data_IF_148867283746
#
_entry.id   IF_148867283746
#
_cell.length_a   1.000
_cell.length_b   1.000
_cell.length_c   1.000
_cell.angle_alpha   90.00
_cell.angle_beta   90.00
_cell.angle_gamma   90.00
#
_symmetry.space_group_name_H-M   'P 1'
#
loop_
_entity.id
_entity.type
_entity.pdbx_description
1 polymer ?
#
# COMPACT_ATOMS: atom_id res chain seq x y z
N UNK A 1 -106.77 -221.27 31.16
CA UNK A 1 -106.07 -220.44 32.11
C UNK A 1 -105.60 -219.58 31.33
N UNK A 2 -105.82 -218.04 30.97
CA UNK A 2 -106.54 -217.63 31.80
C UNK A 2 -106.41 -216.12 31.47
N UNK A 3 -107.39 -215.01 31.59
CA UNK A 3 -107.41 -213.86 31.15
C UNK A 3 -106.88 -212.72 31.63
N UNK A 4 -106.41 -212.63 33.02
CA UNK A 4 -105.83 -212.13 33.54
C UNK A 4 -104.20 -211.47 33.17
N UNK A 5 -103.19 -212.36 32.68
CA UNK A 5 -102.46 -212.23 32.07
C UNK A 5 -102.22 -211.60 31.00
N UNK A 6 -103.24 -211.54 29.92
CA UNK A 6 -103.61 -210.76 28.54
C UNK A 6 -103.97 -209.68 28.85
N UNK A 7 -104.61 -209.22 30.37
CA UNK A 7 -104.94 -207.83 30.84
C UNK A 7 -103.64 -207.08 31.11
N UNK A 8 -102.70 -207.86 32.26
CA UNK A 8 -101.95 -207.49 33.10
C UNK A 8 -100.75 -207.11 31.88
N UNK A 9 -100.24 -207.89 30.59
CA UNK A 9 -100.09 -207.80 29.28
C UNK A 9 -99.96 -206.70 28.59
N UNK A 10 -101.59 -206.57 28.30
CA UNK A 10 -101.77 -204.80 27.98
C UNK A 10 -101.67 -203.62 29.00
N UNK A 11 -102.15 -204.37 29.74
CA UNK A 11 -101.90 -202.45 31.16
C UNK A 11 -100.30 -202.54 30.71
N UNK A 12 -99.40 -203.06 30.89
CA UNK A 12 -98.12 -202.72 31.04
C UNK A 12 -97.31 -202.40 29.47
N UNK A 13 -98.19 -202.20 28.33
CA UNK A 13 -98.14 -202.21 26.92
C UNK A 13 -98.64 -200.41 27.26
N UNK A 14 -99.32 -200.68 27.61
CA UNK A 14 -100.44 -198.86 27.47
C UNK A 14 -99.31 -197.95 28.39
N UNK A 15 -98.79 -198.83 30.03
CA UNK A 15 -98.15 -197.80 30.51
C UNK A 15 -96.68 -198.10 29.95
N UNK A 16 -96.20 -198.53 29.13
CA UNK A 16 -94.79 -198.53 28.99
C UNK A 16 -94.67 -197.42 26.97
N UNK A 17 -96.26 -197.22 26.66
CA UNK A 17 -96.68 -196.45 25.40
C UNK A 17 -96.60 -195.19 26.50
N UNK A 18 -97.32 -194.82 27.02
CA UNK A 18 -97.79 -193.83 28.01
C UNK A 18 -96.00 -192.93 29.14
N UNK A 19 -95.29 -194.10 29.20
CA UNK A 19 -94.42 -193.59 29.47
C UNK A 19 -93.38 -193.20 27.97
N UNK A 20 -92.96 -193.88 27.08
CA UNK A 20 -92.72 -193.08 25.89
C UNK A 20 -92.98 -192.28 25.15
N UNK A 21 -94.86 -192.44 25.04
CA UNK A 21 -95.09 -190.74 25.08
C UNK A 21 -94.76 -189.02 25.60
N UNK A 22 -94.75 -189.39 26.99
CA UNK A 22 -94.16 -188.24 28.36
C UNK A 22 -92.66 -188.58 28.18
N UNK A 23 -91.78 -189.04 27.56
CA UNK A 23 -90.52 -189.23 27.15
C UNK A 23 -90.10 -188.14 26.10
N UNK A 24 -91.22 -188.57 24.94
CA UNK A 24 -90.89 -187.72 23.95
C UNK A 24 -91.46 -186.37 24.21
N UNK A 25 -92.81 -185.64 24.54
CA UNK A 25 -92.91 -184.77 25.19
C UNK A 25 -92.16 -184.03 26.49
N UNK A 26 -91.57 -184.86 27.24
CA UNK A 26 -90.05 -184.49 27.89
C UNK A 26 -89.08 -184.25 26.81
N UNK A 27 -88.78 -184.73 25.50
CA UNK A 27 -87.79 -184.21 24.62
C UNK A 27 -88.05 -182.91 23.78
N UNK A 28 -89.20 -183.02 23.43
CA UNK A 28 -89.75 -182.12 22.65
C UNK A 28 -90.23 -180.68 23.49
N UNK A 29 -90.74 -180.83 24.64
CA UNK A 29 -90.90 -179.72 25.61
C UNK A 29 -88.89 -179.21 26.39
N UNK A 30 -88.24 -180.00 26.05
CA UNK A 30 -86.88 -179.89 26.13
C UNK A 30 -86.27 -178.92 25.68
N UNK A 31 -86.89 -179.63 23.65
CA UNK A 31 -86.35 -178.87 22.60
C UNK A 31 -86.86 -177.08 22.67
N UNK A 32 -87.87 -177.50 22.69
CA UNK A 32 -88.58 -175.95 22.59
C UNK A 32 -88.45 -175.12 23.64
N UNK A 33 -87.81 -175.61 25.35
CA UNK A 33 -87.03 -174.52 25.75
C UNK A 33 -85.77 -174.02 25.36
N UNK A 34 -85.01 -174.81 24.74
CA UNK A 34 -83.60 -174.47 24.26
C UNK A 34 -84.16 -173.73 23.19
N UNK A 35 -84.84 -174.23 22.67
CA UNK A 35 -85.44 -173.05 21.71
C UNK A 35 -85.73 -171.55 21.89
N UNK A 36 -86.25 -171.31 22.98
CA UNK A 36 -86.67 -170.21 23.71
C UNK A 36 -85.70 -169.90 24.00
N UNK A 37 -84.64 -170.55 24.88
CA UNK A 37 -83.62 -169.85 25.39
C UNK A 37 -82.54 -169.31 24.27
N UNK A 38 -82.20 -170.12 23.53
CA UNK A 38 -81.60 -169.42 22.37
C UNK A 38 -82.44 -167.91 21.53
N UNK A 39 -83.64 -167.88 21.68
CA UNK A 39 -84.35 -166.63 21.16
C UNK A 39 -84.17 -165.70 22.41
N UNK A 40 -83.99 -165.94 23.37
CA UNK A 40 -83.72 -165.40 24.54
C UNK A 40 -82.39 -164.63 24.47
N UNK A 41 -81.59 -165.52 24.47
CA UNK A 41 -80.23 -164.91 24.31
C UNK A 41 -79.63 -164.37 23.28
N UNK A 42 -80.74 -164.11 21.96
CA UNK A 42 -80.44 -163.41 20.45
C UNK A 42 -81.22 -161.67 20.91
N UNK A 43 -82.45 -162.19 21.48
CA UNK A 43 -83.19 -161.00 21.76
C UNK A 43 -81.99 -159.88 23.04
N UNK A 44 -81.22 -160.44 24.08
CA UNK A 44 -81.02 -159.94 24.97
C UNK A 44 -79.12 -159.24 24.58
N UNK A 45 -78.81 -160.29 22.86
CA UNK A 45 -77.68 -159.65 22.48
C UNK A 45 -78.32 -158.32 21.36
N UNK A 46 -79.76 -158.65 20.64
CA UNK A 46 -80.30 -157.69 19.78
C UNK A 46 -80.14 -156.12 21.06
N UNK A 47 -80.62 -156.08 21.93
CA UNK A 47 -80.92 -155.31 22.95
C UNK A 47 -79.75 -154.71 23.70
N UNK A 48 -78.96 -155.74 23.56
CA UNK A 48 -77.24 -155.19 23.94
C UNK A 48 -76.73 -154.04 22.76
N UNK A 49 -76.89 -154.37 21.38
CA UNK A 49 -76.67 -153.85 20.17
C UNK A 49 -77.06 -152.68 20.20
N UNK A 50 -78.67 -152.65 20.06
CA UNK A 50 -79.43 -151.13 20.20
C UNK A 50 -79.11 -150.43 21.68
N UNK A 51 -78.58 -150.79 22.69
CA UNK A 51 -78.63 -149.89 23.63
C UNK A 51 -76.50 -149.61 23.25
N UNK A 52 -76.06 -149.89 22.90
CA UNK A 52 -74.68 -149.35 22.10
C UNK A 52 -75.16 -148.29 21.25
N UNK A 53 -75.55 -148.57 20.21
CA UNK A 53 -75.93 -147.64 19.11
C UNK A 53 -76.62 -146.66 19.96
N UNK A 54 -77.99 -146.47 20.69
CA UNK A 54 -78.36 -145.63 21.49
C UNK A 54 -77.72 -144.67 22.00
N UNK A 55 -76.72 -144.78 22.77
CA UNK A 55 -75.66 -144.53 23.59
C UNK A 55 -74.42 -143.96 22.70
N UNK A 56 -74.33 -144.39 21.37
CA UNK A 56 -73.36 -143.82 20.44
C UNK A 56 -73.70 -142.44 19.09
N UNK A 57 -75.41 -142.71 19.21
CA UNK A 57 -76.13 -141.80 18.83
C UNK A 57 -76.35 -140.54 20.04
N UNK A 58 -76.40 -140.75 21.36
CA UNK A 58 -76.64 -139.73 22.40
C UNK A 58 -75.36 -138.98 22.54
N UNK A 59 -73.88 -139.93 22.29
CA UNK A 59 -73.02 -139.21 22.27
C UNK A 59 -72.21 -138.49 20.92
N UNK A 60 -72.61 -139.17 20.01
CA UNK A 60 -72.97 -138.13 18.76
C UNK A 60 -73.18 -136.69 18.67
N UNK A 61 -74.77 -136.50 19.35
CA UNK A 61 -76.02 -135.82 19.58
C UNK A 61 -75.31 -134.39 20.59
N UNK A 62 -74.46 -134.86 21.42
CA UNK A 62 -73.85 -134.47 22.41
C UNK A 62 -72.82 -133.29 21.95
N UNK A 63 -71.74 -134.30 21.09
CA UNK A 63 -71.02 -133.90 20.40
C UNK A 63 -71.30 -132.30 18.92
N UNK A 64 -72.27 -132.83 18.72
CA UNK A 64 -72.64 -131.92 17.76
C UNK A 64 -73.40 -130.63 18.24
N UNK A 65 -74.14 -130.70 19.75
CA UNK A 65 -74.33 -129.68 20.10
C UNK A 65 -73.76 -129.18 20.97
N UNK A 66 -72.13 -129.23 21.34
CA UNK A 66 -70.87 -128.42 21.46
C UNK A 66 -70.38 -127.77 20.43
N UNK A 67 -70.64 -128.68 19.17
CA UNK A 67 -69.87 -127.89 18.05
C UNK A 67 -70.93 -126.46 17.48
N UNK A 68 -72.00 -126.95 17.76
CA UNK A 68 -73.09 -126.19 17.57
C UNK A 68 -72.96 -124.57 18.63
N UNK A 69 -72.80 -124.67 19.90
CA UNK A 69 -72.61 -124.08 20.83
C UNK A 69 -70.91 -123.21 20.81
N UNK A 70 -70.13 -124.04 20.41
CA UNK A 70 -69.06 -123.43 19.77
C UNK A 70 -68.82 -122.53 18.83
N UNK A 71 -69.43 -122.91 17.68
CA UNK A 71 -69.71 -122.09 16.65
C UNK A 71 -70.64 -120.85 16.49
N UNK A 72 -71.46 -120.73 17.49
CA UNK A 72 -72.34 -119.66 18.10
C UNK A 72 -71.59 -118.66 18.98
N UNK A 73 -70.51 -119.19 19.68
CA UNK A 73 -69.91 -118.77 20.45
C UNK A 73 -68.72 -117.67 19.50
N UNK A 74 -68.12 -118.33 18.51
CA UNK A 74 -67.55 -117.97 17.82
C UNK A 74 -68.07 -117.03 16.73
N UNK A 75 -69.39 -117.20 16.11
CA UNK A 75 -70.43 -115.90 15.62
C UNK A 75 -70.52 -114.98 16.30
N UNK A 76 -71.11 -115.15 17.76
CA UNK A 76 -70.78 -113.58 18.47
C UNK A 76 -69.39 -112.87 18.41
N UNK A 77 -68.34 -113.51 18.76
CA UNK A 77 -67.13 -113.13 18.57
C UNK A 77 -66.54 -112.69 17.49
N UNK A 78 -66.75 -112.74 16.31
CA UNK A 78 -66.31 -112.61 15.19
C UNK A 78 -67.78 -110.99 14.65
N UNK A 79 -68.31 -111.16 14.99
CA UNK A 79 -69.57 -110.10 15.21
C UNK A 79 -69.17 -109.19 16.20
N UNK A 80 -68.71 -109.18 17.27
CA UNK A 80 -68.43 -108.37 17.96
C UNK A 80 -67.14 -107.41 17.62
N UNK A 81 -66.30 -108.43 16.79
CA UNK A 81 -64.79 -107.99 16.18
C UNK A 81 -64.84 -107.26 14.93
N UNK A 82 -65.98 -107.58 13.99
CA UNK A 82 -66.69 -106.67 12.74
C UNK A 82 -67.41 -105.18 13.27
N UNK A 83 -67.98 -105.09 14.19
CA UNK A 83 -68.89 -104.17 14.71
C UNK A 83 -67.15 -103.16 15.39
N UNK A 84 -66.48 -103.74 15.79
CA UNK A 84 -65.15 -102.73 16.13
C UNK A 84 -64.76 -102.29 15.51
N UNK A 85 -64.36 -103.05 14.41
CA UNK A 85 -63.66 -102.85 12.84
C UNK A 85 -64.21 -101.78 12.56
N UNK A 86 -65.50 -101.57 11.87
CA UNK A 86 -66.35 -101.05 11.51
C UNK A 86 -66.26 -99.58 12.50
N UNK A 87 -66.27 -99.60 13.51
CA UNK A 87 -66.12 -98.56 14.49
C UNK A 87 -65.40 -97.96 14.40
N UNK A 88 -63.66 -98.24 14.01
CA UNK A 88 -62.35 -97.86 13.82
C UNK A 88 -62.41 -97.57 12.43
N UNK A 89 -62.78 -98.32 11.67
CA UNK A 89 -62.74 -97.57 9.64
C UNK A 89 -63.74 -96.70 9.78
N UNK A 90 -64.88 -96.33 10.62
CA UNK A 90 -65.69 -94.88 10.83
C UNK A 90 -64.79 -93.83 11.01
N UNK A 91 -64.16 -94.02 11.96
CA UNK A 91 -63.22 -92.95 12.26
C UNK A 91 -61.93 -92.04 11.12
N UNK A 92 -61.71 -93.25 10.37
CA UNK A 92 -60.49 -92.59 9.48
C UNK A 92 -60.79 -91.37 8.50
N UNK A 93 -62.43 -91.29 8.18
CA UNK A 93 -62.07 -90.51 7.33
C UNK A 93 -62.36 -88.77 7.56
N UNK A 94 -62.92 -88.59 9.48
CA UNK A 94 -62.46 -87.66 10.29
C UNK A 94 -61.03 -87.78 10.43
N UNK A 95 -60.54 -88.71 10.36
CA UNK A 95 -58.45 -88.32 10.81
C UNK A 95 -57.83 -87.71 9.81
N UNK A 96 -58.59 -88.16 8.15
CA UNK A 96 -57.60 -87.94 7.06
C UNK A 96 -57.84 -86.44 6.89
N UNK A 97 -59.23 -85.94 7.17
CA UNK A 97 -60.00 -84.25 6.90
C UNK A 97 -58.83 -83.59 8.22
N UNK A 98 -58.58 -84.06 9.27
CA UNK A 98 -57.98 -82.90 9.85
C UNK A 98 -56.21 -83.37 9.60
N UNK A 99 -55.63 -84.61 8.89
CA UNK A 99 -54.54 -84.69 8.28
C UNK A 99 -54.72 -83.63 6.53
N UNK A 100 -55.75 -83.34 6.08
CA UNK A 100 -55.94 -82.72 4.92
C UNK A 100 -55.91 -80.95 5.30
N UNK A 101 -56.51 -80.48 6.47
CA UNK A 101 -56.71 -79.12 7.26
C UNK A 101 -55.41 -78.71 7.68
N UNK A 102 -54.65 -79.77 8.38
CA UNK A 102 -52.95 -79.61 8.68
C UNK A 102 -51.85 -79.20 7.68
N UNK A 103 -52.30 -80.11 6.26
CA UNK A 103 -51.31 -79.83 5.31
C UNK A 103 -51.63 -78.51 4.76
N UNK A 104 -53.26 -78.40 4.64
CA UNK A 104 -53.05 -77.43 4.06
C UNK A 104 -52.77 -76.08 4.56
N UNK A 105 -53.14 -76.03 5.76
CA UNK A 105 -52.50 -75.01 7.14
C UNK A 105 -50.88 -74.83 6.72
N UNK A 106 -50.23 -76.10 6.71
CA UNK A 106 -48.66 -75.58 6.71
C UNK A 106 -48.04 -75.36 5.21
N UNK A 107 -49.12 -75.74 4.30
CA UNK A 107 -48.88 -75.25 2.91
C UNK A 107 -49.26 -73.78 2.73
N UNK A 108 -49.96 -72.99 3.32
CA UNK A 108 -50.70 -71.61 3.47
C UNK A 108 -48.98 -70.83 4.50
N UNK A 109 -48.96 -71.55 5.38
CA UNK A 109 -47.26 -70.81 6.42
C UNK A 109 -46.02 -71.26 5.30
N UNK A 110 -46.00 -72.02 4.73
CA UNK A 110 -44.85 -72.05 3.68
C UNK A 110 -44.72 -71.27 2.57
N UNK A 111 -45.94 -71.17 2.17
CA UNK A 111 -46.02 -70.13 1.30
C UNK A 111 -45.63 -68.44 1.55
N UNK A 112 -46.62 -68.57 2.73
CA UNK A 112 -46.44 -67.27 3.06
C UNK A 112 -44.91 -66.77 3.91
N UNK A 113 -44.10 -67.93 4.18
CA UNK A 113 -42.66 -67.70 4.66
C UNK A 113 -41.81 -67.55 3.35
N UNK A 114 -42.26 -68.24 1.90
CA UNK A 114 -41.22 -67.98 1.11
C UNK A 114 -41.67 -66.17 0.56
N UNK A 115 -42.49 -65.92 0.39
CA UNK A 115 -43.03 -64.41 0.25
C UNK A 115 -41.89 -63.49 1.50
N UNK A 116 -42.05 -63.85 2.69
CA UNK A 116 -41.39 -62.87 3.74
C UNK A 116 -39.74 -63.46 3.46
N UNK A 117 -39.09 -64.05 3.07
CA UNK A 117 -37.68 -64.42 2.12
C UNK A 117 -37.39 -63.68 1.50
N UNK A 118 -38.03 -63.85 0.39
CA UNK A 118 -37.77 -62.84 -1.09
C UNK A 118 -38.34 -61.15 -0.56
N UNK A 119 -39.19 -60.70 0.17
CA UNK A 119 -38.66 -59.46 0.76
C UNK A 119 -37.77 -59.63 1.74
N UNK A 120 -37.24 -59.82 2.46
CA UNK A 120 -36.13 -60.25 3.54
C UNK A 120 -34.77 -59.75 2.42
N UNK A 121 -35.06 -60.87 1.79
CA UNK A 121 -33.49 -60.93 0.38
C UNK A 121 -33.88 -59.61 -0.09
N UNK A 122 -34.55 -58.85 -1.03
CA UNK A 122 -34.80 -57.26 -2.10
C UNK A 122 -34.35 -56.08 -0.74
N UNK A 123 -34.55 -56.54 0.45
CA UNK A 123 -34.63 -55.35 1.64
C UNK A 123 -32.24 -55.79 1.40
N UNK A 124 -32.16 -56.56 1.64
CA UNK A 124 -30.79 -56.68 2.24
C UNK A 124 -29.76 -56.48 1.07
N UNK A 125 -30.71 -56.60 -0.65
CA UNK A 125 -29.73 -56.35 -1.60
C UNK A 125 -29.74 -54.46 -2.04
N UNK A 126 -30.85 -54.12 -1.17
CA UNK A 126 -31.06 -52.94 -0.85
C UNK A 126 -30.53 -51.60 0.25
N UNK A 127 -30.40 -52.73 1.30
CA UNK A 127 -29.19 -52.92 2.25
C UNK A 127 -27.69 -52.85 1.43
N UNK A 128 -27.15 -53.75 1.08
CA UNK A 128 -25.94 -53.98 0.16
C UNK A 128 -25.87 -52.71 -0.48
N UNK A 129 -26.44 -52.14 -1.87
CA UNK A 129 -26.22 -51.07 -2.66
C UNK A 129 -26.25 -49.53 -1.75
N UNK A 130 -27.16 -49.53 -0.31
CA UNK A 130 -26.72 -48.84 0.41
C UNK A 130 -25.32 -48.35 0.58
N UNK A 131 -25.41 -49.36 0.95
CA UNK A 131 -23.59 -49.58 2.02
C UNK A 131 -22.76 -49.36 0.80
N UNK A 132 -22.62 -49.83 -0.10
CA UNK A 132 -21.79 -49.43 -1.31
C UNK A 132 -21.48 -48.30 -1.87
N UNK A 133 -22.73 -47.39 -1.94
CA UNK A 133 -22.79 -45.96 -2.09
C UNK A 133 -22.08 -45.57 -0.98
N UNK A 134 -22.50 -45.36 0.31
CA UNK A 134 -22.09 -44.66 1.59
C UNK A 134 -20.09 -44.64 1.69
N UNK A 135 -19.97 -46.36 0.81
CA UNK A 135 -18.42 -46.52 1.10
C UNK A 135 -17.84 -45.43 0.25
N UNK A 136 -18.14 -45.13 -1.00
CA UNK A 136 -17.76 -44.49 -2.21
C UNK A 136 -17.83 -43.01 -2.16
N UNK A 137 -18.76 -42.47 -1.34
CA UNK A 137 -19.10 -41.36 -1.07
C UNK A 137 -18.03 -41.22 -0.08
N UNK A 138 -17.81 -41.76 1.52
CA UNK A 138 -16.59 -41.35 2.00
C UNK A 138 -15.20 -41.92 0.96
N UNK A 139 -14.95 -42.61 0.72
CA UNK A 139 -13.65 -42.43 -0.11
C UNK A 139 -13.42 -40.94 -0.92
N UNK A 140 -14.55 -40.61 -1.85
CA UNK A 140 -14.69 -39.36 -2.27
C UNK A 140 -14.06 -38.13 -0.82
N UNK A 141 -14.82 -37.85 0.22
CA UNK A 141 -14.51 -37.41 1.11
C UNK A 141 -13.10 -37.15 1.51
N UNK A 142 -12.81 -38.48 2.00
CA UNK A 142 -11.37 -38.56 2.21
C UNK A 142 -10.22 -38.12 0.92
N UNK A 143 -10.73 -38.37 -0.04
CA UNK A 143 -9.77 -37.72 -1.34
C UNK A 143 -9.68 -35.95 -1.35
N UNK A 144 -11.04 -35.77 -1.64
CA UNK A 144 -11.37 -33.98 -0.94
C UNK A 144 -10.62 -33.40 0.40
N UNK A 145 -10.66 -33.92 1.18
CA UNK A 145 -9.77 -33.95 2.53
C UNK A 145 -8.39 -33.78 2.40
N UNK A 146 -7.71 -34.76 1.76
CA UNK A 146 -7.01 -34.86 1.60
C UNK A 146 -5.96 -33.24 0.13
N UNK A 147 -6.57 -33.49 -0.65
CA UNK A 147 -6.80 -32.40 -1.66
C UNK A 147 -6.74 -30.92 -1.14
N UNK A 148 -7.16 -30.71 -0.25
CA UNK A 148 -7.42 -29.74 1.06
C UNK A 148 -6.17 -29.10 1.89
N UNK A 149 -6.05 -30.28 2.41
CA UNK A 149 -5.09 -30.42 3.37
C UNK A 149 -3.43 -29.76 2.58
N UNK A 150 -3.11 -30.65 1.17
CA UNK A 150 -2.13 -30.20 0.24
C UNK A 150 -2.51 -28.54 0.29
N UNK A 151 -3.36 -28.67 -0.35
CA UNK A 151 -3.66 -26.48 -0.30
C UNK A 151 -3.17 -26.06 0.51
N UNK A 152 -4.11 -26.08 1.85
CA UNK A 152 -3.20 -25.53 3.23
C UNK A 152 -1.83 -25.76 3.33
N UNK A 153 -1.27 -26.72 3.28
CA UNK A 153 0.17 -26.95 3.19
C UNK A 153 0.97 -25.75 2.64
N UNK A 154 0.66 -25.53 0.91
CA UNK A 154 1.17 -24.97 -0.12
C UNK A 154 0.92 -23.48 0.32
N UNK A 155 -0.24 -22.75 0.78
CA UNK A 155 -0.66 -21.73 1.42
C UNK A 155 0.09 -21.47 2.42
N UNK A 156 0.28 -22.64 3.41
CA UNK A 156 0.89 -21.75 4.51
C UNK A 156 2.70 -21.32 4.15
N UNK A 157 3.22 -22.67 3.01
CA UNK A 157 4.51 -22.11 3.04
C UNK A 157 4.62 -20.95 1.75
N UNK A 158 3.65 -20.51 0.86
CA UNK A 158 3.36 -18.73 0.70
C UNK A 158 3.21 -18.16 1.45
N UNK A 159 2.68 -18.24 2.63
CA UNK A 159 2.92 -16.90 3.00
C UNK A 159 4.08 -17.40 4.42
N UNK A 160 4.77 -18.03 4.53
CA UNK A 160 6.09 -17.93 4.91
C UNK A 160 6.73 -16.99 4.17
N UNK A 161 7.25 -17.22 2.93
CA UNK A 161 8.14 -16.38 2.02
C UNK A 161 7.61 -15.55 1.92
N UNK A 162 5.92 -15.11 2.05
CA UNK A 162 5.82 -13.73 1.80
C UNK A 162 5.96 -12.67 2.98
N UNK A 163 6.19 -13.28 4.15
CA UNK A 163 6.97 -12.62 5.25
C UNK A 163 8.47 -12.15 5.53
N UNK A 164 8.90 -13.18 4.64
CA UNK A 164 10.80 -13.32 4.68
C UNK A 164 10.69 -12.06 3.70
N UNK A 165 10.08 -12.10 2.11
CA UNK A 165 10.07 -10.93 1.46
C UNK A 165 9.75 -9.91 2.12
N UNK A 166 8.83 -9.47 3.37
CA UNK A 166 8.67 -8.05 3.63
C UNK A 166 9.35 -8.23 4.76
N UNK A 167 9.83 -9.01 5.44
CA UNK A 167 10.84 -8.15 6.32
C UNK A 167 11.97 -7.18 5.62
N UNK A 168 12.31 -7.99 4.63
CA UNK A 168 13.12 -7.94 3.94
C UNK A 168 13.41 -6.60 3.52
N UNK A 169 12.41 -5.90 2.94
CA UNK A 169 11.83 -4.92 2.10
C UNK A 169 11.63 -4.21 3.47
N UNK A 170 10.91 -4.17 4.62
CA UNK A 170 11.17 -3.71 6.02
C UNK A 170 12.83 -3.22 6.27
N UNK A 171 13.66 -3.98 6.23
CA UNK A 171 14.95 -3.51 6.51
C UNK A 171 15.63 -2.61 5.78
N UNK A 172 15.70 -2.86 4.19
CA UNK A 172 15.56 -2.70 3.03
C UNK A 172 14.80 -0.53 3.28
N UNK A 173 13.95 -0.27 3.47
CA UNK A 173 13.06 0.81 3.99
C UNK A 173 13.92 1.63 4.83
N UNK A 174 14.20 1.03 5.78
CA UNK A 174 14.94 1.10 6.74
C UNK A 174 16.02 1.93 6.58
N UNK A 175 16.96 1.09 6.22
CA UNK A 175 18.36 1.52 5.26
C UNK A 175 18.38 2.42 4.64
N UNK A 176 17.87 2.58 3.92
CA UNK A 176 17.28 3.81 3.08
C UNK A 176 16.81 5.42 3.75
N UNK A 177 15.96 5.23 4.81
CA UNK A 177 16.06 5.55 5.88
C UNK A 177 16.82 6.76 6.32
N UNK A 178 17.22 5.95 7.15
CA UNK A 178 18.83 5.96 7.79
C UNK A 178 20.04 6.92 6.77
N UNK A 179 20.43 6.24 5.59
CA UNK A 179 20.64 6.63 4.79
C UNK A 179 20.22 8.05 4.34
N UNK A 180 18.97 8.47 4.07
CA UNK A 180 18.30 9.84 3.37
C UNK A 180 18.71 10.60 4.55
N UNK A 181 18.51 10.48 5.67
CA UNK A 181 18.90 11.27 6.89
C UNK A 181 20.16 11.50 7.35
N UNK A 182 21.40 10.70 6.69
CA UNK A 182 22.63 10.86 6.79
C UNK A 182 23.07 12.05 5.80
N UNK A 183 22.73 11.71 4.71
CA UNK A 183 22.58 12.86 3.52
C UNK A 183 22.14 14.12 4.09
N UNK A 184 20.71 14.12 4.71
CA UNK A 184 20.31 15.50 5.00
C UNK A 184 21.15 16.25 5.84
N UNK A 185 21.62 15.55 7.04
CA UNK A 185 22.82 16.07 7.81
C UNK A 185 24.02 16.81 6.89
N UNK A 186 24.97 16.03 6.50
CA UNK A 186 26.00 16.08 5.67
C UNK A 186 25.92 17.39 4.59
N UNK A 187 24.65 17.37 3.99
CA UNK A 187 24.03 18.57 3.52
C UNK A 187 23.88 19.59 4.08
N UNK A 188 23.15 19.66 5.08
CA UNK A 188 23.39 20.88 5.60
C UNK A 188 24.37 21.24 6.66
N UNK A 189 25.74 20.26 6.77
CA UNK A 189 26.57 20.85 7.25
C UNK A 189 27.65 21.49 6.20
N UNK A 190 27.90 20.80 4.90
CA UNK A 190 27.94 21.30 4.28
C UNK A 190 27.82 22.95 3.47
N UNK A 191 26.55 23.02 3.36
CA UNK A 191 25.89 23.87 3.34
C UNK A 191 26.92 25.19 4.40
N UNK A 192 26.33 25.30 5.49
CA UNK A 192 26.91 25.83 6.64
C UNK A 192 28.54 26.56 6.91
N UNK A 193 29.37 25.05 6.29
CA UNK A 193 30.70 25.41 6.51
C UNK A 193 31.03 26.32 5.05
N UNK A 194 30.14 26.40 4.12
CA UNK A 194 30.03 27.20 2.83
C UNK A 194 30.03 28.74 3.18
N UNK A 195 28.90 29.06 4.10
CA UNK A 195 28.40 30.32 4.66
C UNK A 195 29.23 30.84 5.38
N UNK A 196 29.93 29.82 6.85
CA UNK A 196 30.80 30.75 7.19
C UNK A 196 32.39 30.90 6.49
N UNK A 197 32.62 29.98 5.52
CA UNK A 197 33.77 30.41 4.31
C UNK A 197 33.50 31.59 3.72
N UNK A 198 32.02 31.95 3.27
CA UNK A 198 31.89 33.38 2.64
C UNK A 198 31.60 34.46 3.70
N UNK A 199 31.03 34.33 5.20
CA UNK A 199 31.14 34.99 5.90
C UNK A 199 32.55 35.58 6.15
N UNK A 200 33.66 35.10 6.58
CA UNK A 200 35.02 35.20 6.85
C UNK A 200 35.68 35.72 5.38
N UNK A 201 35.02 35.59 4.72
CA UNK A 201 36.03 36.12 3.25
C UNK A 201 35.43 37.53 3.47
N UNK A 202 34.13 37.87 3.65
CA UNK A 202 33.38 38.88 3.44
C UNK A 202 33.75 39.68 4.82
N UNK A 203 34.00 39.41 5.91
CA UNK A 203 34.95 39.79 7.09
C UNK A 203 36.27 40.64 6.89
N UNK A 204 37.31 39.65 6.19
CA UNK A 204 38.44 39.98 5.37
C UNK A 204 38.39 40.80 4.28
N UNK A 205 37.26 41.11 3.02
CA UNK A 205 37.33 41.90 2.09
C UNK A 205 36.91 43.79 2.63
N UNK A 206 35.57 43.73 3.98
CA UNK A 206 35.61 44.69 4.80
C UNK A 206 37.14 45.00 5.20
N UNK A 207 37.58 44.24 6.16
CA UNK A 207 38.88 44.56 6.68
C UNK A 207 39.79 45.16 5.52
N UNK A 208 40.04 44.57 4.19
CA UNK A 208 40.99 45.53 3.43
C UNK A 208 40.25 46.59 3.00
N UNK A 209 38.79 46.83 2.52
CA UNK A 209 38.07 47.80 2.14
C UNK A 209 38.63 49.30 3.18
N UNK A 210 38.61 48.81 4.36
CA UNK A 210 38.40 49.74 5.45
C UNK A 210 39.88 50.31 5.23
N UNK A 211 40.75 49.34 5.19
CA UNK A 211 42.60 49.91 5.17
C UNK A 211 43.06 50.52 3.83
N UNK A 212 42.25 50.48 2.68
CA UNK A 212 41.88 50.97 1.30
C UNK A 212 42.06 52.53 1.58
N UNK A 213 40.01 52.87 2.24
CA UNK A 213 39.67 54.09 2.96
C UNK A 213 40.24 54.83 3.84
N UNK A 214 41.23 54.59 4.69
CA UNK A 214 42.28 54.85 5.41
C UNK A 214 43.32 55.45 4.39
N UNK A 215 43.91 54.40 3.66
CA UNK A 215 44.90 55.17 2.54
C UNK A 215 44.66 56.21 1.74
N UNK A 216 43.76 56.42 1.63
CA UNK A 216 43.15 57.53 0.37
C UNK A 216 42.57 58.73 1.68
N UNK A 217 42.25 58.61 2.57
CA UNK A 217 42.13 59.56 3.67
C UNK A 217 43.26 60.40 4.00
N UNK A 218 44.19 59.02 4.27
CA UNK A 218 45.76 59.87 4.95
C UNK A 218 46.64 59.99 3.14
N UNK A 219 46.32 59.83 2.04
CA UNK A 219 46.89 60.64 0.81
C UNK A 219 46.23 61.67 0.36
N UNK A 220 44.37 62.33 0.88
CA UNK A 220 44.26 62.80 0.56
C UNK A 220 44.01 64.23 1.34
N UNK A 221 44.76 63.91 2.92
CA UNK A 221 44.95 65.25 3.78
C UNK A 221 46.90 65.33 3.46
N UNK A 222 47.56 64.32 3.00
CA UNK A 222 48.95 64.64 2.44
C UNK A 222 49.09 65.56 1.22
N UNK A 223 47.79 65.43 0.63
CA UNK A 223 47.66 66.02 -1.01
C UNK A 223 47.38 67.70 -0.64
N UNK A 224 46.18 67.94 0.75
CA UNK A 224 46.14 69.08 1.22
C UNK A 224 47.32 70.03 2.02
N UNK A 225 48.46 69.41 2.46
CA UNK A 225 49.48 69.55 2.99
C UNK A 225 50.23 70.35 1.89
N UNK A 226 50.60 69.82 0.62
CA UNK A 226 51.37 69.94 -0.56
C UNK A 226 50.40 71.09 -1.03
N UNK A 227 49.17 71.23 -1.35
CA UNK A 227 48.74 72.13 -2.09
C UNK A 227 48.57 73.34 -0.59
N UNK A 228 48.76 73.60 0.43
CA UNK A 228 48.96 74.68 1.57
C UNK A 228 50.59 74.96 1.29
N UNK A 229 51.54 74.24 1.11
CA UNK A 229 52.72 74.66 1.30
C UNK A 229 53.18 75.35 -0.56
N UNK A 230 52.55 74.59 -1.74
CA UNK A 230 52.90 75.38 -2.42
C UNK A 230 51.52 76.48 -2.95
N UNK A 231 50.88 76.89 -1.72
CA UNK A 231 49.92 78.17 -2.00
C UNK A 231 51.17 79.37 -1.32
N UNK A 232 51.37 78.74 -0.06
CA UNK A 232 52.39 79.53 0.40
C UNK A 232 53.58 79.74 -0.05
N UNK A 233 54.03 79.08 -1.15
CA UNK A 233 55.16 79.78 -1.89
C UNK A 233 55.14 80.24 -3.05
N UNK A 234 53.95 80.18 -3.31
CA UNK A 234 53.48 80.64 -4.46
C UNK A 234 52.72 82.29 -3.79
N UNK A 235 52.58 82.28 -2.50
CA UNK A 235 52.40 83.58 -1.83
C UNK A 235 54.25 84.53 -1.60
N UNK A 236 54.74 83.68 -1.31
CA UNK A 236 56.48 84.03 -0.74
C UNK A 236 56.93 84.40 -2.27
N UNK A 237 56.63 83.58 -3.70
CA UNK A 237 56.94 84.04 -4.60
C UNK A 237 56.67 85.22 -5.53
N UNK A 238 55.57 85.60 -5.04
CA UNK A 238 54.30 86.49 -5.53
C UNK A 238 55.46 87.91 -4.85
N UNK A 239 55.69 87.69 -3.00
CA UNK A 239 55.78 89.06 -2.57
C UNK A 239 57.71 88.83 -3.22
N UNK A 240 58.22 87.75 -3.49
CA UNK A 240 59.27 88.31 -4.15
C UNK A 240 59.31 89.14 -5.17
N UNK A 241 58.32 88.60 -6.09
CA UNK A 241 58.15 89.02 -7.33
C UNK A 241 57.87 90.88 -7.38
N UNK A 242 57.12 90.64 -6.33
CA UNK A 242 56.82 91.77 -6.18
C UNK A 242 57.94 93.05 -5.81
N UNK A 243 58.76 92.56 -4.24
CA UNK A 243 60.09 93.26 -4.25
C UNK A 243 60.82 93.10 -5.41
N UNK A 244 61.25 92.38 -6.17
CA UNK A 244 61.93 92.59 -7.64
C UNK A 244 61.42 93.63 -8.57
N UNK A 245 60.14 94.29 -8.50
CA UNK A 245 59.42 95.21 -9.37
C UNK A 245 59.85 96.57 -8.59
N UNK A 246 59.66 96.36 -7.35
CA UNK A 246 60.21 98.09 -6.59
C UNK A 246 61.67 98.42 -6.83
N UNK A 247 62.65 97.14 -6.11
CA UNK A 247 63.98 97.51 -6.87
C UNK A 247 64.21 97.21 -7.92
N UNK A 248 63.82 97.06 -8.84
CA UNK A 248 63.94 97.09 -10.57
C UNK A 248 63.56 98.41 -10.79
N UNK A 249 62.51 99.14 -10.35
CA UNK A 249 62.03 100.47 -10.67
C UNK A 249 62.39 101.47 -9.69
N UNK A 250 63.21 101.38 -8.86
CA UNK A 250 64.25 102.32 -7.94
C UNK A 250 65.59 102.51 -8.91
N UNK A 251 66.06 101.05 -9.06
CA UNK A 251 67.12 101.11 -10.12
C UNK A 251 67.31 101.85 -11.35
N UNK A 252 66.15 101.57 -12.15
CA UNK A 252 65.38 102.54 -13.29
C UNK A 252 65.97 104.20 -12.29
N UNK A 253 65.08 104.17 -12.04
CA UNK A 253 65.37 105.86 -11.14
C UNK A 253 66.47 106.13 -11.09
N UNK A 254 67.57 105.36 -10.09
CA UNK A 254 68.70 106.01 -10.15
C UNK A 254 69.93 105.64 -11.29
N UNK A 255 69.29 104.73 -12.19
CA UNK A 255 70.13 104.78 -13.57
C UNK A 255 69.41 106.12 -14.32
N UNK A 256 68.44 106.83 -13.97
CA UNK A 256 67.61 108.05 -14.98
C UNK A 256 68.56 109.36 -14.31
N UNK A 257 68.52 109.26 -12.60
CA UNK A 257 69.10 110.08 -11.95
C UNK A 257 70.54 110.27 -12.28
N UNK A 258 71.18 109.23 -12.53
CA UNK A 258 72.86 108.89 -13.02
C UNK A 258 72.81 109.56 -14.44
N UNK A 259 71.85 109.07 -15.58
CA UNK A 259 71.99 109.74 -16.60
C UNK A 259 71.89 111.51 -16.66
N UNK A 260 70.90 111.77 -16.12
CA UNK A 260 70.82 113.27 -16.08
C UNK A 260 72.21 114.27 -15.37
N UNK A 261 72.84 113.47 -14.25
CA UNK A 261 73.89 114.03 -13.84
C UNK A 261 75.27 114.07 -14.71
N UNK A 262 75.37 112.89 -16.11
CA UNK A 262 76.16 112.95 -16.57
C UNK A 262 75.77 113.49 -18.17
N UNK A 263 74.90 114.24 -18.20
CA UNK A 263 74.73 115.03 -19.13
C UNK A 263 74.68 116.39 -18.85
N UNK A 264 74.62 116.63 -17.26
CA UNK A 264 74.97 118.13 -16.92
C UNK A 264 76.21 118.19 -16.85
N UNK A 265 76.97 117.20 -16.64
CA UNK A 265 78.62 117.18 -16.97
C UNK A 265 79.00 117.40 -18.25
N UNK A 266 78.75 116.86 -19.07
CA UNK A 266 79.10 116.69 -20.55
C UNK A 266 78.78 118.26 -21.40
N UNK A 267 77.35 118.85 -20.51
CA UNK A 267 77.52 120.55 -20.80
C UNK A 267 78.36 120.92 -20.20
N UNK A 268 79.23 120.88 -19.28
CA UNK A 268 79.87 121.92 -18.01
C UNK A 268 81.06 121.09 -19.58
N UNK A 269 81.62 120.53 -19.64
CA UNK A 269 83.11 120.04 -20.26
C UNK A 269 82.68 120.87 -21.65
N UNK A 270 81.66 120.78 -22.17
CA UNK A 270 81.42 121.55 -23.27
C UNK A 270 81.51 122.83 -23.29
N UNK A 271 81.08 123.57 -22.44
CA UNK A 271 81.44 124.75 -21.85
C UNK A 271 82.83 125.56 -21.75
N UNK A 272 83.21 124.45 -20.67
CA UNK A 272 85.07 124.88 -20.63
C UNK A 272 85.96 124.92 -22.35
N UNK A 273 85.44 123.80 -22.94
CA UNK A 273 86.45 123.79 -24.16
C UNK A 273 86.34 124.68 -25.28
N UNK A 274 85.03 125.34 -24.61
CA UNK A 274 84.87 126.80 -25.79
C UNK A 274 85.13 127.88 -25.16
N UNK A 275 85.69 128.03 -23.74
CA UNK A 275 86.30 128.59 -22.93
C UNK A 275 87.52 128.48 -22.78
N UNK A 276 88.24 127.54 -23.51
CA UNK A 276 89.43 127.26 -23.77
C UNK A 276 90.26 128.01 -24.80
N UNK A 277 89.31 127.50 -26.06
CA UNK A 277 89.09 128.18 -26.83
C UNK A 277 89.44 129.49 -27.33
N UNK A 278 88.84 130.12 -26.85
CA UNK A 278 89.09 131.86 -26.82
C UNK A 278 90.35 132.06 -26.13
N UNK A 279 90.87 131.41 -25.13
CA UNK A 279 92.28 132.01 -24.35
C UNK A 279 93.10 131.49 -25.29
N UNK A 280 93.07 130.17 -26.21
CA UNK A 280 94.04 130.16 -27.27
C UNK A 280 94.38 130.89 -28.18
N UNK A 281 93.30 131.59 -28.54
CA UNK A 281 92.97 132.33 -29.68
C UNK A 281 93.47 134.03 -29.33
N UNK A 282 92.88 134.26 -27.77
CA UNK A 282 93.85 135.66 -27.45
C UNK A 282 95.31 134.92 -27.45
N UNK A 283 95.73 133.85 -26.88
CA UNK A 283 97.41 133.22 -27.53
C UNK A 283 97.71 134.28 -28.22
N UNK A 284 97.29 133.64 -29.21
CA UNK A 284 97.84 133.62 -30.84
C UNK A 284 97.96 135.30 -31.34
N UNK A 285 96.80 135.92 -30.78
CA UNK A 285 96.80 137.26 -31.04
C UNK A 285 98.36 138.07 -30.30
N UNK A 286 98.49 137.79 -28.88
CA UNK A 286 99.66 138.12 -28.16
C UNK A 286 100.65 137.82 -29.27
N UNK A 287 101.33 136.69 -29.42
CA UNK A 287 102.30 136.41 -30.04
C UNK A 287 102.79 136.95 -31.52
N UNK A 288 101.54 137.05 -32.23
CA UNK A 288 101.43 137.87 -33.36
C UNK A 288 102.41 139.64 -33.18
N UNK A 289 101.58 140.26 -31.85
CA UNK A 289 102.19 141.32 -31.36
C UNK A 289 103.56 141.29 -31.04
N UNK A 290 103.94 140.47 -30.36
CA UNK A 290 105.52 140.05 -29.63
C UNK A 290 106.36 140.03 -31.29
N UNK A 291 105.49 139.42 -32.14
CA UNK A 291 106.56 138.84 -33.25
C UNK A 291 106.68 140.58 -33.92
N UNK A 292 105.81 141.45 -34.17
CA UNK A 292 105.25 142.75 -34.81
C UNK A 292 106.71 143.79 -34.35
N UNK A 293 106.53 143.71 -32.81
CA UNK A 293 107.79 144.54 -31.61
C UNK A 293 109.04 143.94 -31.91
N UNK A 294 109.62 142.44 -31.92
CA UNK A 294 110.71 142.22 -32.69
C UNK A 294 111.27 142.62 -33.67
N UNK A 295 110.12 143.15 -34.43
CA UNK A 295 110.62 143.48 -36.03
C UNK A 295 111.19 145.12 -36.01
N UNK A 296 110.25 145.46 -35.59
CA UNK A 296 110.58 147.34 -35.19
C UNK A 296 111.92 147.00 -34.58
N UNK A 297 111.86 146.39 -33.30
CA UNK A 297 113.18 146.10 -32.35
C UNK A 297 114.52 146.38 -33.28
N UNK A 298 113.93 145.65 -34.49
CA UNK A 298 115.51 145.52 -35.43
C UNK A 298 115.70 146.83 -36.23
N UNK A 299 114.11 147.14 -36.70
CA UNK A 299 114.67 148.41 -37.56
C UNK A 299 115.52 149.44 -36.62
N UNK A 300 114.63 149.81 -35.39
CA UNK A 300 115.42 150.92 -34.88
C UNK A 300 117.00 150.80 -34.52
N UNK A 301 117.31 149.44 -34.06
CA UNK A 301 118.42 148.76 -34.31
C UNK A 301 119.70 149.11 -35.62
N UNK A 302 118.73 148.82 -36.30
CA UNK A 302 119.63 149.51 -37.75
C UNK A 302 120.13 151.14 -37.93
N UNK A 303 118.72 151.82 -37.50
CA UNK A 303 118.92 153.33 -37.66
C UNK A 303 119.67 154.34 -37.12
N UNK A 304 120.53 153.66 -35.62
CA UNK A 304 120.57 153.95 -34.45
C UNK A 304 122.46 153.91 -35.38
N UNK A 305 122.84 153.05 -35.75
CA UNK A 305 124.33 152.67 -35.76
C UNK A 305 124.77 153.42 -37.30
N UNK A 306 123.41 154.08 -37.69
CA UNK A 306 123.81 154.49 -39.05
C UNK A 306 123.53 156.52 -39.04
N UNK A 307 123.40 156.88 -37.54
CA UNK A 307 123.67 158.11 -37.02
C UNK A 307 124.75 158.33 -36.27
N UNK A 308 125.14 157.31 -35.47
CA UNK A 308 126.36 157.33 -34.94
C UNK A 308 127.33 157.76 -35.57
N UNK A 309 127.32 157.08 -36.95
CA UNK A 309 128.98 157.78 -38.17
C UNK A 309 128.71 159.11 -38.52
N UNK A 310 127.69 159.84 -38.27
CA UNK A 310 127.73 161.28 -38.62
C UNK A 310 127.88 162.49 -38.11
N UNK A 311 127.67 162.21 -37.01
CA UNK A 311 127.44 162.93 -36.13
C UNK A 311 128.79 163.53 -34.74
N UNK A 312 130.48 163.40 -35.43
CA UNK A 312 131.28 163.57 -34.46
C UNK A 312 131.61 165.68 -35.09
N UNK A 313 130.74 166.14 -35.58
CA UNK A 313 130.83 167.49 -35.48
C UNK A 313 129.64 168.60 -34.99
N UNK A 314 129.38 168.99 -33.99
CA UNK A 314 128.68 170.23 -33.28
C UNK A 314 127.82 169.24 -31.92
N UNK A 315 127.17 170.01 -31.22
CA UNK A 315 126.05 169.81 -30.24
C UNK A 315 125.24 170.66 -29.56
N UNK A 316 124.45 170.85 -28.71
CA UNK A 316 123.89 170.06 -27.27
C UNK A 316 122.62 169.64 -26.87
N UNK A 317 122.49 168.62 -26.06
CA UNK A 317 121.68 168.29 -25.20
C UNK A 317 120.30 168.19 -25.30
N UNK A 318 119.53 167.15 -24.07
CA UNK A 318 118.28 167.59 -22.87
C UNK A 318 116.65 166.71 -23.26
N UNK A 319 116.76 165.26 -23.10
CA UNK A 319 115.02 164.97 -22.11
C UNK A 319 113.47 164.56 -22.45
N UNK A 320 112.68 163.45 -21.80
CA UNK A 320 111.48 163.62 -21.57
C UNK A 320 110.27 163.22 -22.35
N UNK A 321 108.78 162.76 -22.14
CA UNK A 321 108.03 162.34 -21.08
C UNK A 321 106.64 161.56 -21.22
N UNK A 322 106.23 160.70 -20.00
CA UNK A 322 104.81 159.79 -19.55
C UNK A 322 103.20 159.79 -20.29
N UNK A 323 102.98 158.31 -20.28
CA UNK A 323 101.53 157.56 -19.17
C UNK A 323 100.26 157.80 -19.70
N UNK A 324 99.21 156.03 -18.78
CA UNK A 324 97.88 156.11 -18.52
C UNK A 324 96.75 155.58 -19.72
N UNK A 325 95.53 155.48 -19.26
CA UNK A 325 94.73 154.10 -18.57
C UNK A 325 93.27 153.82 -18.51
N UNK A 326 92.82 152.57 -18.04
CA UNK A 326 91.75 152.08 -17.53
C UNK A 326 89.93 151.39 -18.30
N UNK A 327 89.15 150.43 -17.20
CA UNK A 327 87.80 149.75 -17.25
C UNK A 327 86.32 149.13 -17.14
N UNK A 328 86.33 147.89 -17.17
CA UNK A 328 85.00 147.75 -16.06
C UNK A 328 83.17 147.40 -16.83
N UNK A 329 82.51 146.34 -16.61
CA UNK A 329 81.27 146.06 -15.76
C UNK A 329 79.88 145.27 -16.28
N UNK A 330 78.60 144.28 -15.46
CA UNK A 330 76.82 144.15 -15.98
C UNK A 330 76.74 142.68 -16.17
N UNK A 331 74.80 142.28 -15.50
CA UNK A 331 74.24 141.53 -15.76
C UNK A 331 72.36 141.10 -15.32
N UNK A 332 71.31 140.41 -15.64
CA UNK A 332 70.17 139.66 -15.18
C UNK A 332 69.15 139.18 -15.92
N UNK A 333 68.34 137.85 -15.17
CA UNK A 333 66.96 137.52 -14.89
C UNK A 333 65.92 136.89 -15.81
N UNK A 334 64.55 136.11 -16.09
CA UNK A 334 63.69 135.22 -15.56
C UNK A 334 62.40 134.76 -15.84
N UNK A 335 62.07 133.13 -15.45
CA UNK A 335 60.70 132.45 -15.22
C UNK A 335 58.97 131.88 -16.22
N UNK A 336 58.85 130.65 -16.14
CA UNK A 336 57.13 130.06 -15.57
C UNK A 336 56.22 129.35 -16.81
N UNK A 337 54.92 129.01 -16.69
CA UNK A 337 54.39 127.67 -16.55
C UNK A 337 52.93 127.43 -17.17
N UNK A 338 51.92 125.96 -17.39
CA UNK A 338 50.91 125.89 -17.38
C UNK A 338 50.39 124.38 -17.22
N UNK A 339 49.24 123.68 -17.57
CA UNK A 339 48.17 122.48 -17.03
C UNK A 339 47.00 121.82 -18.27
N UNK A 340 46.34 120.62 -17.89
CA UNK A 340 45.06 120.16 -18.47
C UNK A 340 44.88 118.88 -19.32
N UNK A 341 43.62 118.29 -19.18
CA UNK A 341 42.24 118.00 -19.01
C UNK A 341 41.55 116.46 -18.83
N UNK A 342 40.47 117.14 -18.94
CA UNK A 342 39.58 115.49 -18.55
C UNK A 342 38.25 115.44 -18.99
N UNK A 343 37.53 113.88 -19.79
CA UNK A 343 36.59 113.55 -19.68
C UNK A 343 36.06 111.74 -20.54
N UNK A 344 34.75 111.36 -20.87
CA UNK A 344 33.65 111.43 -20.69
C UNK A 344 32.75 110.01 -20.66
N UNK A 345 31.29 110.11 -21.34
CA UNK A 345 30.38 109.17 -21.03
C UNK A 345 29.39 109.40 -22.06
N UNK A 346 28.18 108.56 -22.61
CA UNK A 346 27.40 107.61 -22.13
C UNK A 346 26.53 106.40 -22.82
N UNK A 347 25.49 105.95 -22.42
CA UNK A 347 23.72 105.13 -22.69
C UNK A 347 23.48 104.04 -22.81
N UNK A 348 22.23 103.28 -23.00
CA UNK A 348 21.76 102.64 -23.07
C UNK A 348 21.03 101.36 -24.49
N UNK A 349 20.49 100.23 -24.54
CA UNK A 349 19.61 99.65 -25.39
C UNK A 349 19.35 98.68 -25.43
N UNK A 350 18.00 97.69 -25.57
CA UNK A 350 18.34 96.06 -26.02
C UNK A 350 16.92 96.05 -26.78
N UNK A 351 16.77 95.03 -27.59
CA UNK A 351 15.95 94.05 -27.45
C UNK A 351 16.39 92.60 -27.94
N UNK A 352 16.08 91.53 -27.12
CA UNK A 352 15.97 89.78 -27.81
C UNK A 352 15.09 88.77 -26.58
N UNK A 353 13.64 88.97 -27.15
CA UNK A 353 12.41 88.39 -26.13
C UNK A 353 11.54 87.78 -27.10
N UNK A 354 12.09 87.19 -28.10
CA UNK A 354 11.02 86.41 -29.27
C UNK A 354 11.19 84.84 -29.82
N UNK A 355 12.48 84.52 -29.91
CA UNK A 355 13.12 83.82 -30.35
C UNK A 355 12.37 82.28 -29.35
N UNK A 356 12.74 82.51 -27.98
CA UNK A 356 12.99 81.19 -26.97
C UNK A 356 11.37 80.66 -26.83
N UNK A 357 10.10 81.97 -26.81
CA UNK A 357 8.83 81.59 -26.93
C UNK A 357 8.25 80.34 -28.27
N UNK A 358 8.98 80.51 -28.76
CA UNK A 358 8.79 79.34 -30.27
C UNK A 358 9.66 77.97 -29.77
N UNK A 359 10.90 77.97 -29.14
CA UNK A 359 11.53 76.96 -28.85
C UNK A 359 10.51 76.00 -27.65
N UNK A 360 10.01 76.47 -26.93
CA UNK A 360 9.36 75.69 -25.28
C UNK A 360 8.30 75.69 -26.66
N UNK A 361 6.91 76.32 -27.37
CA UNK A 361 6.37 75.59 -27.74
C UNK A 361 6.54 74.47 -28.66
N UNK A 362 7.59 74.08 -29.16
CA UNK A 362 7.89 72.86 -30.40
C UNK A 362 8.26 71.64 -29.13
N UNK A 363 8.87 71.81 -27.82
CA UNK A 363 8.74 70.73 -27.20
C UNK A 363 8.08 70.39 -26.41
N UNK A 364 6.80 70.92 -25.70
CA UNK A 364 5.56 70.77 -25.55
C UNK A 364 4.82 69.80 -26.27
N UNK A 365 5.00 69.71 -27.48
CA UNK A 365 4.31 68.94 -28.43
C UNK A 365 4.93 67.83 -28.65
N UNK A 366 6.02 67.66 -28.59
CA UNK A 366 7.42 66.86 -28.30
C UNK A 366 6.90 65.37 -27.62
N UNK A 367 6.46 66.08 -26.06
CA UNK A 367 5.96 65.29 -24.80
C UNK A 367 4.75 65.03 -24.85
N UNK A 368 3.33 65.78 -25.40
CA UNK A 368 2.19 65.21 -25.76
C UNK A 368 2.08 64.02 -26.53
N UNK A 369 2.86 63.93 -27.83
CA UNK A 369 3.19 62.88 -28.74
C UNK A 369 3.40 61.85 -27.65
N UNK A 370 4.71 61.75 -26.89
CA UNK A 370 5.71 60.66 -26.28
C UNK A 370 4.64 59.71 -25.06
N UNK A 371 3.88 60.84 -24.50
CA UNK A 371 3.05 60.83 -23.46
C UNK A 371 1.71 59.80 -24.32
N UNK A 372 1.04 60.12 -25.54
CA UNK A 372 -0.15 59.14 -26.31
C UNK A 372 0.61 57.91 -26.64
N UNK A 373 1.87 57.76 -26.98
CA UNK A 373 2.15 56.22 -26.59
C UNK A 373 3.15 55.86 -25.79
N UNK A 374 3.19 56.19 -25.26
CA UNK A 374 3.12 55.26 -23.92
C UNK A 374 2.19 55.24 -22.53
N UNK A 375 0.92 56.31 -23.23
CA UNK A 375 -0.49 55.60 -22.59
C UNK A 375 -0.87 54.26 -23.43
N UNK A 376 -0.61 54.31 -25.09
CA UNK A 376 -0.93 53.12 -26.02
C UNK A 376 -0.01 52.05 -26.05
N UNK A 377 1.02 52.04 -25.13
CA UNK A 377 1.93 50.85 -24.85
C UNK A 377 1.62 50.26 -23.59
N UNK A 378 1.33 51.50 -22.21
CA UNK A 378 0.34 50.60 -21.19
C UNK A 378 -1.02 50.14 -21.39
N UNK A 379 -2.02 50.42 -22.38
CA UNK A 379 -3.02 49.95 -22.45
C UNK A 379 -2.69 47.85 -23.04
N UNK A 380 -1.55 48.17 -24.35
CA UNK A 380 -1.30 47.52 -24.76
C UNK A 380 -0.84 46.30 -23.44
N UNK A 381 0.30 46.58 -22.43
CA UNK A 381 0.67 45.58 -21.29
C UNK A 381 -0.70 45.71 -20.50
N UNK A 382 -1.80 46.22 -20.44
CA UNK A 382 -2.81 45.70 -19.81
C UNK A 382 -3.64 44.59 -20.50
N UNK A 383 -3.66 44.56 -21.85
CA UNK A 383 -4.18 43.91 -22.73
C UNK A 383 -3.37 41.92 -23.11
N UNK A 384 -1.65 42.49 -22.84
CA UNK A 384 -1.45 41.14 -22.77
C UNK A 384 -0.99 40.76 -21.88
N UNK A 385 -1.53 41.45 -20.37
CA UNK A 385 -1.98 40.67 -19.07
C UNK A 385 -2.98 39.93 -18.71
N UNK A 386 -3.95 39.72 -19.93
CA UNK A 386 -5.04 39.13 -20.16
C UNK A 386 -4.63 37.99 -20.63
N UNK A 387 -3.79 36.95 -20.37
CA UNK A 387 -3.20 35.70 -20.66
C UNK A 387 -2.21 35.00 -19.91
N UNK A 388 -2.60 34.99 -18.36
CA UNK A 388 -1.38 34.43 -17.77
C UNK A 388 -1.28 32.79 -18.13
N UNK A 389 -0.88 32.26 -18.74
CA UNK A 389 -0.40 31.06 -19.55
C UNK A 389 -0.23 29.95 -18.34
N UNK A 390 0.33 30.36 -17.22
CA UNK A 390 0.74 29.50 -16.17
C UNK A 390 -0.46 29.44 -15.47
N UNK A 391 -0.78 30.16 -15.38
CA UNK A 391 -2.33 30.57 -14.40
C UNK A 391 -3.37 29.34 -14.99
N UNK A 392 -4.18 29.67 -16.27
CA UNK A 392 -4.62 28.72 -16.81
C UNK A 392 -4.31 27.13 -17.15
N UNK A 393 -2.64 26.89 -17.05
CA UNK A 393 -2.43 25.58 -17.43
C UNK A 393 -2.55 24.97 -15.91
N UNK A 394 -2.39 25.94 -14.56
CA UNK A 394 -2.47 25.41 -13.43
C UNK A 394 -3.76 24.58 -12.62
N UNK A 395 -4.86 26.09 -13.06
CA UNK A 395 -6.18 25.52 -13.25
C UNK A 395 -6.74 24.60 -13.89
N UNK A 396 -6.42 24.66 -15.00
CA UNK A 396 -7.00 23.38 -16.12
C UNK A 396 -6.10 21.86 -15.31
N UNK A 397 -4.65 21.66 -14.65
CA UNK A 397 -4.32 20.43 -13.55
C UNK A 397 -4.67 20.09 -12.35
N UNK A 398 -5.03 21.33 -11.73
CA UNK A 398 -6.11 21.06 -10.49
C UNK A 398 -7.54 20.62 -11.17
N UNK A 399 -8.34 21.13 -11.83
CA UNK A 399 -9.39 20.61 -12.74
C UNK A 399 -9.35 19.13 -13.16
N UNK A 400 -8.30 19.14 -13.80
CA UNK A 400 -8.45 17.46 -14.45
C UNK A 400 -7.47 17.07 -12.67
N UNK A 401 -7.30 17.03 -11.89
CA UNK A 401 -7.07 16.83 -10.29
C UNK A 401 -7.95 16.13 -9.86
N UNK A 402 -8.92 17.51 -9.53
CA UNK A 402 -10.25 17.26 -9.01
C UNK A 402 -11.40 15.53 -9.55
N UNK A 403 -11.20 16.27 -11.31
CA UNK A 403 -11.98 15.38 -11.74
C UNK A 403 -11.79 13.64 -11.64
N UNK A 404 -10.60 13.32 -11.64
CA UNK A 404 -9.94 12.29 -10.74
C UNK A 404 -10.18 12.07 -10.00
N UNK A 405 -10.35 12.83 -8.53
CA UNK A 405 -10.36 12.36 -7.23
C UNK A 405 -12.15 12.34 -7.34
N UNK A 406 -12.90 12.91 -7.99
CA UNK A 406 -14.13 12.62 -8.37
C UNK A 406 -14.46 11.42 -8.62
N UNK A 407 -13.48 10.63 -9.68
CA UNK A 407 -14.18 9.55 -10.31
C UNK A 407 -13.64 8.61 -9.46
N UNK A 408 -12.28 8.98 -8.62
CA UNK A 408 -11.96 7.91 -8.02
C UNK A 408 -13.04 7.43 -6.66
N UNK A 409 -13.53 8.92 -5.89
CA UNK A 409 -14.48 8.99 -4.87
C UNK A 409 -15.52 7.86 -5.43
N UNK A 410 -16.40 8.15 -6.82
CA UNK A 410 -17.43 7.46 -6.90
C UNK A 410 -16.96 6.09 -7.45
N UNK A 411 -15.78 5.90 -7.63
CA UNK A 411 -15.76 4.10 -8.03
C UNK A 411 -15.35 3.65 -6.14
N UNK A 412 -14.72 4.39 -5.59
CA UNK A 412 -14.89 4.00 -3.47
C UNK A 412 -16.12 3.95 -3.51
N UNK A 413 -17.02 4.93 -3.56
CA UNK A 413 -18.46 4.45 -3.43
C UNK A 413 -19.08 3.48 -4.05
N UNK A 414 -19.20 3.34 -5.20
CA UNK A 414 -19.60 2.24 -5.71
C UNK A 414 -19.21 0.77 -5.34
N UNK A 415 -18.03 0.70 -4.91
CA UNK A 415 -17.36 -0.71 -4.60
C UNK A 415 -17.62 -1.14 -3.24
N UNK A 416 -18.03 0.49 -2.15
CA UNK A 416 -18.25 0.03 -0.79
C UNK A 416 -20.32 0.01 -1.01
N UNK A 417 -21.06 0.27 -1.75
CA UNK A 417 -22.27 -0.39 -2.48
C UNK A 417 -22.71 -1.21 -2.49
N UNK A 418 -21.29 -1.74 -3.31
CA UNK A 418 -21.40 -3.46 -3.63
C UNK A 418 -21.50 -4.57 -2.72
N UNK A 419 -20.21 -3.91 -2.21
CA UNK A 419 -19.63 -5.05 -0.61
C UNK A 419 -21.28 -4.76 0.31
N UNK A 420 -21.77 -3.76 0.44
CA UNK A 420 -22.96 -3.65 1.51
C UNK A 420 -24.29 -4.23 1.08
N UNK A 421 -24.32 -4.67 -0.46
CA UNK A 421 -25.23 -4.93 -1.17
C UNK A 421 -25.06 -6.90 -0.75
N UNK A 422 -23.17 -7.45 -0.94
CA UNK A 422 -23.30 -8.54 -0.85
C UNK A 422 -23.26 -9.01 0.67
N UNK A 423 -23.03 -7.95 1.44
CA UNK A 423 -23.03 -7.94 3.28
C UNK A 423 -24.65 -8.72 3.55
N UNK A 424 -25.42 -7.81 2.93
CA UNK A 424 -27.07 -7.86 3.73
C UNK A 424 -27.41 -9.47 2.95
N UNK A 425 -26.89 -9.82 1.61
CA UNK A 425 -27.39 -11.16 1.16
C UNK A 425 -26.53 -12.47 1.91
N UNK A 426 -25.30 -11.88 1.96
CA UNK A 426 -25.00 -12.84 3.33
C UNK A 426 -25.53 -13.37 4.30
N UNK A 427 -25.79 -12.42 4.79
CA UNK A 427 -26.70 -11.72 6.27
C UNK A 427 -27.81 -12.68 5.93
N UNK A 428 -28.84 -12.60 4.99
CA UNK A 428 -29.67 -13.12 4.74
C UNK A 428 -29.68 -14.96 4.67
N UNK A 429 -28.83 -14.93 3.87
CA UNK A 429 -28.47 -16.36 3.89
C UNK A 429 -28.40 -17.13 5.23
N UNK A 430 -27.35 -16.55 6.15
CA UNK A 430 -27.12 -17.16 7.56
C UNK A 430 -28.30 -17.20 8.60
N UNK A 431 -29.42 -15.80 8.26
CA UNK A 431 -30.67 -15.81 8.93
C UNK A 431 -31.56 -16.47 8.28
N UNK A 432 -31.37 -17.72 7.61
CA UNK A 432 -32.11 -18.64 6.75
C UNK A 432 -31.67 -19.56 7.12
N UNK A 433 -30.80 -19.99 7.01
CA UNK A 433 -29.63 -21.04 7.88
C UNK A 433 -30.08 -21.29 9.31
N UNK A 434 -29.98 -20.45 10.00
CA UNK A 434 -30.33 -20.43 11.17
C UNK A 434 -31.74 -20.77 11.78
N UNK A 435 -32.53 -20.24 10.67
CA UNK A 435 -34.02 -20.53 10.60
C UNK A 435 -34.23 -22.23 10.33
N UNK A 436 -33.68 -22.62 9.72
CA UNK A 436 -33.24 -23.87 9.18
C UNK A 436 -32.97 -24.86 9.89
N UNK A 437 -31.98 -24.92 10.70
CA UNK A 437 -31.83 -25.82 12.27
C UNK A 437 -32.49 -25.54 13.07
N UNK A 438 -32.67 -24.17 13.60
CA UNK A 438 -33.89 -23.95 14.66
C UNK A 438 -35.11 -25.09 14.15
N UNK A 439 -35.70 -25.30 12.87
CA UNK A 439 -36.44 -26.24 12.49
C UNK A 439 -36.16 -27.20 12.69
N UNK A 440 -35.41 -27.70 12.39
CA UNK A 440 -34.47 -29.04 12.32
C UNK A 440 -34.63 -29.47 13.68
N UNK A 441 -34.27 -28.58 14.93
CA UNK A 441 -33.69 -28.87 15.96
C UNK A 441 -35.74 -29.08 16.65
N UNK A 442 -36.58 -28.25 16.54
CA UNK A 442 -37.96 -28.41 17.15
C UNK A 442 -38.54 -29.58 16.95
N UNK A 443 -37.80 -30.25 15.33
CA UNK A 443 -38.37 -31.49 14.91
C UNK A 443 -37.80 -32.79 15.51
N UNK A 444 -36.55 -32.94 15.80
CA UNK A 444 -36.17 -33.61 16.70
C UNK A 444 -36.19 -33.50 18.43
N UNK A 445 -36.88 -32.40 18.65
CA UNK A 445 -37.60 -32.06 19.82
C UNK A 445 -38.73 -32.87 20.31
N UNK A 446 -39.45 -32.37 19.46
CA UNK A 446 -40.94 -33.16 19.00
C UNK A 446 -40.57 -34.53 18.88
N UNK A 447 -39.49 -35.16 18.34
CA UNK A 447 -39.29 -36.59 17.95
C UNK A 447 -38.71 -37.36 19.29
N UNK A 448 -37.97 -36.95 19.94
CA UNK A 448 -37.56 -37.19 21.48
C UNK A 448 -38.68 -37.37 22.25
N UNK A 449 -39.51 -36.16 22.51
CA UNK A 449 -40.55 -36.17 23.23
C UNK A 449 -41.75 -37.43 22.63
N UNK A 450 -42.18 -37.55 21.66
CA UNK A 450 -43.24 -38.34 20.98
C UNK A 450 -42.14 -39.90 21.43
N UNK A 451 -41.08 -40.31 21.65
CA UNK A 451 -40.16 -41.67 22.26
C UNK A 451 -40.40 -41.81 23.60
N UNK A 452 -40.02 -40.60 24.21
CA UNK A 452 -40.22 -39.95 25.61
C UNK A 452 -41.87 -40.89 26.41
N UNK A 453 -42.93 -40.10 25.66
CA UNK A 453 -44.32 -40.18 25.44
C UNK A 453 -44.45 -41.79 25.60
N UNK A 454 -44.08 -42.59 24.32
CA UNK A 454 -44.25 -44.43 24.43
C UNK A 454 -43.15 -45.28 24.96
N UNK A 455 -42.04 -44.61 25.19
CA UNK A 455 -41.87 -45.22 26.76
C UNK A 455 -42.22 -44.97 27.94
N UNK A 456 -42.83 -43.68 27.82
CA UNK A 456 -43.72 -44.22 29.44
C UNK A 456 -45.32 -44.97 29.58
N UNK A 457 -45.36 -44.30 27.94
CA UNK A 457 -46.51 -45.88 28.01
C UNK A 457 -46.37 -47.46 27.53
N UNK A 458 -44.96 -47.84 27.56
CA UNK A 458 -44.51 -48.92 27.27
C UNK A 458 -44.12 -49.39 29.06
N UNK A 459 -43.81 -48.41 29.87
CA UNK A 459 -43.47 -48.80 31.34
C UNK A 459 -45.02 -48.54 32.56
N UNK A 460 -45.85 -47.72 32.07
CA UNK A 460 -46.92 -48.04 32.60
C UNK A 460 -47.90 -49.04 32.46
N UNK A 461 -47.97 -49.50 30.74
CA UNK A 461 -48.96 -50.70 30.53
C UNK A 461 -48.28 -51.75 31.06
N UNK A 462 -46.75 -51.98 31.42
CA UNK A 462 -46.00 -52.82 31.84
C UNK A 462 -46.18 -53.07 33.10
N UNK A 463 -46.59 -51.97 34.11
CA UNK A 463 -46.76 -51.71 35.45
C UNK A 463 -48.08 -52.33 35.69
N UNK A 464 -49.17 -51.77 35.13
CA UNK A 464 -50.85 -52.53 34.93
C UNK A 464 -50.34 -54.29 33.97
N UNK A 465 -49.57 -54.51 33.79
CA UNK A 465 -49.75 -55.84 33.85
C UNK A 465 -49.11 -56.73 34.64
N UNK A 466 -48.36 -56.02 35.73
CA UNK A 466 -47.86 -56.58 36.92
C UNK A 466 -48.92 -56.33 38.34
N UNK A 467 -49.78 -55.68 37.88
CA UNK A 467 -51.06 -54.99 38.79
C UNK A 467 -52.53 -55.72 38.63
N UNK A 468 -52.27 -56.76 38.58
CA UNK A 468 -53.79 -57.78 38.79
C UNK A 468 -53.76 -58.89 39.47
N UNK A 469 -54.67 -58.68 40.50
CA UNK A 469 -54.73 -59.30 41.36
C UNK A 469 -55.29 -60.96 41.28
N UNK A 470 -53.91 -61.48 41.57
CA UNK A 470 -53.59 -63.25 42.68
C UNK A 470 -55.26 -63.84 42.80
N UNK A 471 -56.54 -63.82 41.86
CA UNK A 471 -57.65 -64.59 42.89
C UNK A 471 -57.14 -65.78 42.95
N UNK A 472 -58.07 -65.66 44.50
CA UNK A 472 -57.48 -66.74 45.70
C UNK A 472 -58.29 -68.31 45.17
N UNK A 473 -57.56 -69.29 44.96
CA UNK A 473 -57.81 -70.66 44.46
C UNK A 473 -57.73 -71.57 45.63
N UNK A 474 -58.74 -72.16 46.47
CA UNK A 474 -58.58 -73.12 47.68
C UNK A 474 -59.00 -74.63 47.70
N UNK A 475 -57.98 -75.28 48.42
CA UNK A 475 -58.28 -76.94 48.17
C UNK A 475 -57.10 -77.19 47.32
N UNK A 476 -56.51 -78.56 47.40
CA UNK A 476 -56.98 -79.14 48.81
C UNK A 476 -56.51 -81.01 48.76
N UNK A 477 -55.98 -81.24 49.56
CA UNK A 477 -55.00 -82.76 49.73
C UNK A 477 -54.43 -82.88 48.46
#
# INVERSE_FOLDING_TARGET
>A
MTAEFVEWTRERQTLLEQVETLTQQGVDTKAQVEAHVALVVDLEGQLTCQRQEFEAVQRALEVETLKSDATKAQLVTTTSLTHELAAQVKQFPGREEKFRSVISQLQAHETANESKVAELESTVDTLTQTVLVLQGEAEASLGEISALMAQQKSMHAALAQRNVEATTLQDQVQSLQTGTTRLQTIMEQDKEDLIDGYVEEVKHLQKRVLGLTKRCEDSSSLLESMQSERDAALTKLRAMEATTKTTNAENQGDKSALQAQLDALERAVEAKTKEVGQWQQKAAELDAIVAQLQAEKAQYKTEVHAIEAILHENSPLQLTVDALQNTAKTSKSPKSPSKHGKNHIPSNGSPHAKEELKKLRQRVKELELEKELLVAEVEQAKLSKGKDSNVAFYVAQVDGLEEKLSEQTAMYLASVKQAQVEYKDLEAQYQAKIRHLEMELHLDEARIEALEGRLAETLSSRSVTQSSPMRRGSGGR
#
